data_IF_573871267480
#
_entry.id   IF_573871267480
#
_cell.length_a   1.000
_cell.length_b   1.000
_cell.length_c   1.000
_cell.angle_alpha   90.00
_cell.angle_beta   90.00
_cell.angle_gamma   90.00
#
_symmetry.space_group_name_H-M   'P 1'
#
loop_
_entity.id
_entity.type
_entity.pdbx_description
1 polymer ?
#
# COMPACT_ATOMS: atom_id res chain seq x y z
N UNK A 1 -18.24 16.91 19.25
CA UNK A 1 -17.18 17.84 18.85
C UNK A 1 -16.69 18.22 20.31
N UNK A 2 -15.34 17.80 20.56
CA UNK A 2 -15.05 17.85 21.78
C UNK A 2 -14.31 19.04 21.62
N UNK A 3 -14.25 20.10 22.01
CA UNK A 3 -13.54 21.51 22.03
C UNK A 3 -12.40 21.57 22.71
N UNK A 4 -11.18 21.78 23.25
CA UNK A 4 -10.21 22.76 24.30
C UNK A 4 -10.73 23.31 25.16
N UNK A 5 -11.51 22.48 25.91
CA UNK A 5 -12.22 23.41 27.31
C UNK A 5 -11.74 23.92 28.35
N UNK A 6 -10.28 23.36 28.37
CA UNK A 6 -9.31 23.47 29.51
C UNK A 6 -7.87 23.73 28.62
N UNK A 7 -7.08 24.63 29.56
CA UNK A 7 -5.46 24.75 29.32
C UNK A 7 -4.86 23.48 29.51
N UNK A 8 -3.87 22.92 28.56
CA UNK A 8 -3.22 21.71 28.66
C UNK A 8 -2.52 21.81 29.88
N UNK A 9 -2.18 20.76 30.46
CA UNK A 9 -1.31 20.68 31.68
C UNK A 9 -0.16 20.70 31.35
N UNK A 10 0.24 20.45 29.75
CA UNK A 10 1.63 20.49 29.28
C UNK A 10 2.17 22.06 29.25
N UNK A 11 1.10 22.61 29.13
CA UNK A 11 1.45 24.04 28.45
C UNK A 11 2.41 24.86 30.09
N UNK A 12 2.50 24.17 31.15
CA UNK A 12 3.19 24.56 32.37
C UNK A 12 4.77 24.30 32.04
N UNK A 13 5.12 23.70 30.87
CA UNK A 13 6.48 23.42 30.49
C UNK A 13 6.36 23.97 29.37
N UNK A 14 7.68 24.88 29.97
CA UNK A 14 8.63 25.73 29.14
C UNK A 14 8.87 25.44 27.90
N UNK A 15 9.27 24.51 27.64
CA UNK A 15 9.88 23.76 26.33
C UNK A 15 8.54 23.11 25.46
N UNK A 16 6.98 23.03 26.10
CA UNK A 16 6.28 22.35 25.66
C UNK A 16 5.49 23.53 24.76
N UNK A 17 4.87 23.24 23.40
CA UNK A 17 4.18 24.47 22.81
C UNK A 17 3.26 23.68 22.10
N UNK A 18 2.05 23.46 22.28
CA UNK A 18 1.10 22.91 22.07
C UNK A 18 1.01 22.63 20.17
N UNK A 19 1.46 23.82 19.43
CA UNK A 19 1.52 23.68 17.97
C UNK A 19 2.37 23.17 17.35
N UNK A 20 3.53 23.38 18.44
CA UNK A 20 5.15 22.96 17.54
C UNK A 20 5.64 21.50 18.41
N UNK A 21 4.86 21.32 19.38
CA UNK A 21 5.57 20.25 19.94
C UNK A 21 4.52 19.01 20.25
N UNK A 22 3.39 19.20 19.70
CA UNK A 22 2.67 17.95 18.83
C UNK A 22 2.59 17.45 17.43
N UNK A 23 2.34 16.42 17.14
CA UNK A 23 2.71 16.69 15.95
C UNK A 23 1.45 16.45 14.78
N UNK A 24 0.73 16.84 14.23
CA UNK A 24 -0.50 17.83 13.33
C UNK A 24 -0.77 16.02 12.69
N UNK A 25 -2.19 15.89 13.63
CA UNK A 25 -3.54 15.21 13.12
C UNK A 25 -3.59 15.32 11.68
N UNK A 26 -2.39 14.66 10.34
CA UNK A 26 -2.98 15.18 9.57
C UNK A 26 -4.43 14.10 8.74
N UNK A 27 -4.25 13.28 9.66
CA UNK A 27 -5.55 12.59 9.47
C UNK A 27 -7.05 13.37 9.95
N UNK A 28 -6.68 13.93 11.29
CA UNK A 28 -8.02 14.61 11.63
C UNK A 28 -8.59 15.73 10.44
N UNK A 29 -7.25 16.91 10.31
CA UNK A 29 -7.34 17.84 10.49
C UNK A 29 -7.02 18.13 8.62
N UNK A 30 -6.24 17.28 7.91
CA UNK A 30 -5.94 17.27 6.36
C UNK A 30 -7.43 16.25 5.79
N UNK A 31 -7.17 15.34 6.21
CA UNK A 31 -8.02 14.23 5.42
C UNK A 31 -9.59 14.21 5.46
N UNK A 32 -9.63 14.10 7.04
CA UNK A 32 -11.25 14.62 7.26
C UNK A 32 -11.52 15.92 7.45
N UNK A 33 -10.47 16.57 7.64
CA UNK A 33 -11.18 17.80 7.81
C UNK A 33 -11.10 18.40 6.63
N UNK A 34 -10.22 19.13 6.32
CA UNK A 34 -10.07 20.38 5.20
C UNK A 34 -10.32 19.83 4.07
N UNK A 35 -9.31 18.59 3.39
CA UNK A 35 -9.49 18.36 2.19
C UNK A 35 -10.93 18.08 1.24
N UNK A 36 -11.88 17.00 2.13
CA UNK A 36 -13.21 17.11 1.76
C UNK A 36 -13.59 18.29 1.49
N UNK A 37 -13.44 19.15 2.24
CA UNK A 37 -14.20 20.26 2.07
C UNK A 37 -14.03 21.16 0.77
N UNK A 38 -12.27 21.41 0.63
CA UNK A 38 -11.84 22.00 -0.55
C UNK A 38 -12.50 21.13 -1.88
N UNK A 39 -12.40 19.90 -2.02
CA UNK A 39 -12.98 18.82 -2.47
C UNK A 39 -14.05 19.37 -3.64
N UNK A 40 -15.16 19.43 -2.05
CA UNK A 40 -16.69 19.71 -2.83
C UNK A 40 -16.35 21.05 -3.06
N UNK A 41 -16.05 22.28 -2.48
CA UNK A 41 -15.84 23.81 -3.00
C UNK A 41 -15.27 23.68 -4.65
N UNK A 42 -14.33 23.04 -5.04
CA UNK A 42 -13.81 22.76 -6.33
C UNK A 42 -14.97 22.43 -7.31
N UNK A 43 -15.37 21.10 -7.10
CA UNK A 43 -16.44 20.34 -7.58
C UNK A 43 -17.19 20.98 -8.20
N UNK A 44 -18.11 22.36 -6.61
CA UNK A 44 -19.28 22.68 -6.96
C UNK A 44 -18.78 23.99 -7.88
N UNK A 45 -17.28 24.85 -7.73
CA UNK A 45 -16.99 25.94 -8.87
C UNK A 45 -16.96 25.48 -10.41
N UNK A 46 -16.12 24.24 -10.63
CA UNK A 46 -15.93 23.49 -11.83
C UNK A 46 -17.54 22.87 -12.22
N UNK A 47 -18.61 22.89 -11.38
CA UNK A 47 -20.02 22.12 -12.24
C UNK A 47 -20.52 24.04 -12.43
N UNK A 48 -20.88 25.03 -11.54
CA UNK A 48 -21.36 26.07 -11.70
C UNK A 48 -20.86 26.85 -13.12
N UNK A 49 -19.14 26.61 -13.22
CA UNK A 49 -18.58 27.72 -14.31
C UNK A 49 -19.14 26.25 -15.38
N UNK A 50 -20.18 25.25 -15.50
CA UNK A 50 -20.42 24.75 -17.06
C UNK A 50 -19.01 23.55 -17.30
N UNK A 51 -17.93 23.15 -16.58
CA UNK A 51 -17.12 22.63 -17.26
C UNK A 51 -17.13 21.04 -16.91
N UNK A 52 -17.99 20.47 -16.18
CA UNK A 52 -18.37 19.41 -15.89
C UNK A 52 -19.51 19.28 -14.96
N UNK A 53 -20.33 18.13 -15.42
CA UNK A 53 -21.34 17.49 -14.79
C UNK A 53 -21.12 16.38 -13.72
N UNK A 54 -21.90 16.66 -12.72
CA UNK A 54 -22.13 15.20 -11.89
C UNK A 54 -22.45 13.37 -12.48
N UNK A 55 -23.10 13.28 -13.48
CA UNK A 55 -23.15 12.25 -14.41
C UNK A 55 -21.68 12.41 -15.16
N UNK A 56 -20.96 13.52 -15.79
CA UNK A 56 -19.87 13.10 -16.02
C UNK A 56 -18.39 12.71 -15.62
N UNK A 57 -18.62 13.37 -14.46
CA UNK A 57 -17.56 12.80 -12.89
C UNK A 57 -18.14 11.47 -12.88
N UNK A 58 -18.96 11.07 -12.68
CA UNK A 58 -19.75 9.51 -12.17
C UNK A 58 -19.59 8.41 -12.97
N UNK A 59 -19.52 8.63 -14.04
CA UNK A 59 -19.30 8.32 -15.39
C UNK A 59 -17.36 8.04 -15.31
N UNK A 60 -16.66 8.86 -15.34
CA UNK A 60 -15.53 8.98 -15.03
C UNK A 60 -14.91 8.03 -13.81
N UNK A 61 -15.51 7.98 -13.04
CA UNK A 61 -15.48 7.66 -11.90
C UNK A 61 -15.52 5.74 -12.03
N UNK A 62 -16.29 5.57 -13.13
CA UNK A 62 -16.83 4.32 -13.44
C UNK A 62 -15.81 3.74 -14.11
N UNK A 63 -15.71 4.51 -15.23
CA UNK A 63 -15.40 4.18 -16.39
C UNK A 63 -13.38 4.09 -15.72
N UNK A 64 -12.89 4.27 -15.19
CA UNK A 64 -11.10 4.78 -14.90
C UNK A 64 -11.29 2.96 -13.79
N UNK A 65 -9.77 2.73 -14.72
CA UNK A 65 -9.33 1.32 -14.12
C UNK A 65 -8.81 1.19 -12.79
N UNK A 66 -8.99 1.27 -11.81
CA UNK A 66 -8.40 1.20 -10.76
C UNK A 66 -7.36 0.02 -10.70
N UNK A 67 -6.21 0.20 -9.71
CA UNK A 67 -5.03 -0.45 -9.40
C UNK A 67 -5.97 -1.64 -8.05
N UNK A 68 -4.73 -2.45 -7.95
CA UNK A 68 -5.39 -3.55 -7.40
C UNK A 68 -5.35 -3.01 -5.80
N UNK A 69 -4.60 -2.55 -5.36
CA UNK A 69 -4.65 -2.20 -3.90
C UNK A 69 -5.79 -0.83 -3.78
N UNK A 70 -6.17 0.20 -5.10
CA UNK A 70 -6.65 1.05 -5.12
C UNK A 70 -8.47 0.73 -5.26
N UNK A 71 -8.46 -0.46 -5.71
CA UNK A 71 -9.85 -1.25 -5.74
C UNK A 71 -11.23 -0.59 -4.80
N UNK A 72 -10.35 -1.18 -3.63
CA UNK A 72 -11.14 -0.85 -2.60
C UNK A 72 -11.34 0.63 -1.65
N UNK A 73 -10.99 1.17 -2.68
CA UNK A 73 -10.25 3.29 -2.55
C UNK A 73 -11.30 3.67 -3.28
N UNK A 74 -11.96 2.97 -4.29
CA UNK A 74 -12.67 3.74 -5.31
C UNK A 74 -13.42 4.73 -4.92
N UNK A 75 -13.59 5.98 -5.38
CA UNK A 75 -14.67 7.20 -4.97
C UNK A 75 -15.80 7.14 -5.32
N UNK A 76 -16.82 7.00 -4.33
CA UNK A 76 -18.34 7.07 -4.46
C UNK A 76 -18.80 7.88 -5.57
N UNK A 77 -20.00 7.11 -6.04
CA UNK A 77 -20.75 8.46 -7.07
C UNK A 77 -21.30 9.02 -6.52
N UNK A 78 -20.92 10.77 -6.80
CA UNK A 78 -21.90 11.41 -6.68
C UNK A 78 -23.03 11.55 -6.41
N UNK A 79 -23.79 11.72 -5.50
CA UNK A 79 -25.01 12.51 -5.29
C UNK A 79 -25.60 13.81 -5.03
N UNK A 80 -26.49 14.55 -6.17
CA UNK A 80 -26.30 15.88 -5.83
C UNK A 80 -26.68 16.65 -4.65
N UNK A 81 -27.16 15.79 -3.68
CA UNK A 81 -27.27 16.08 -2.36
C UNK A 81 -26.07 15.93 -1.66
N UNK A 82 -24.78 15.38 -2.09
CA UNK A 82 -23.63 15.60 -1.85
C UNK A 82 -22.98 16.92 -1.99
N UNK A 83 -23.21 17.55 -3.09
CA UNK A 83 -22.58 18.62 -3.53
C UNK A 83 -23.50 20.58 -2.68
N UNK A 84 -24.50 19.78 -2.02
CA UNK A 84 -24.97 21.44 -1.22
C UNK A 84 -24.11 21.91 -0.26
N UNK A 85 -24.13 23.17 0.05
CA UNK A 85 -23.28 23.73 1.09
C UNK A 85 -23.40 23.32 2.39
N UNK A 86 -24.81 22.88 2.68
CA UNK A 86 -25.72 22.55 3.85
C UNK A 86 -24.67 20.95 4.49
N UNK A 87 -24.34 20.22 3.15
CA UNK A 87 -24.27 18.91 4.05
C UNK A 87 -22.93 18.99 4.28
N UNK A 88 -21.68 19.97 4.10
CA UNK A 88 -20.65 20.03 3.95
C UNK A 88 -19.60 19.64 5.72
N UNK A 89 -20.67 19.49 6.67
CA UNK A 89 -20.61 20.08 8.14
C UNK A 89 -20.31 18.80 8.77
N UNK A 90 -20.56 17.48 8.32
CA UNK A 90 -20.78 16.01 9.27
C UNK A 90 -20.85 14.66 8.79
N UNK A 91 -20.68 13.87 7.52
CA UNK A 91 -21.14 12.94 7.35
C UNK A 91 -20.03 12.56 6.64
N UNK A 92 -18.91 13.15 6.71
CA UNK A 92 -17.61 12.51 5.68
C UNK A 92 -16.99 11.30 6.78
N UNK A 93 -17.30 10.95 8.15
CA UNK A 93 -16.14 9.99 9.01
C UNK A 93 -16.40 8.66 8.60
N UNK A 94 -17.69 8.29 8.18
CA UNK A 94 -18.81 6.55 7.72
C UNK A 94 -18.46 6.64 7.04
N UNK A 95 -18.23 7.55 5.49
CA UNK A 95 -17.79 7.36 4.25
C UNK A 95 -16.60 7.13 3.46
N UNK A 96 -16.08 7.82 3.92
CA UNK A 96 -14.56 8.44 3.21
C UNK A 96 -13.53 7.85 4.29
N UNK A 97 -13.39 6.99 5.10
CA UNK A 97 -12.77 6.77 6.14
C UNK A 97 -11.20 7.16 5.32
N UNK A 98 -9.91 7.42 6.19
CA UNK A 98 -8.56 8.42 5.46
C UNK A 98 -7.68 7.36 4.42
N UNK A 99 -7.07 7.90 3.90
CA UNK A 99 -6.04 7.33 2.85
C UNK A 99 -4.98 5.66 3.58
N UNK A 100 -5.01 4.85 3.15
CA UNK A 100 -4.46 3.58 3.91
C UNK A 100 -3.23 3.53 4.57
N UNK A 101 -2.13 4.71 3.49
CA UNK A 101 -1.24 5.01 4.05
C UNK A 101 -1.20 6.30 5.11
N UNK A 102 -2.28 7.07 5.03
CA UNK A 102 -1.97 8.56 6.00
C UNK A 102 -2.93 8.19 7.33
N UNK A 103 -3.24 6.55 7.24
CA UNK A 103 -4.43 6.59 8.77
C UNK A 103 -3.55 6.20 9.81
N UNK A 104 -3.94 7.24 10.88
CA UNK A 104 -3.75 6.98 12.37
C UNK A 104 -4.50 6.12 12.77
N UNK A 105 -5.58 5.27 12.54
CA UNK A 105 -6.13 4.24 12.86
C UNK A 105 -5.04 3.47 13.62
N UNK A 106 -4.04 3.03 12.98
CA UNK A 106 -2.52 2.18 14.36
C UNK A 106 -2.43 2.57 15.30
N UNK A 107 -2.53 3.84 15.41
CA UNK A 107 -1.82 4.78 16.80
C UNK A 107 -3.75 4.23 17.59
N UNK A 108 -4.55 4.58 17.02
CA UNK A 108 -6.01 4.74 17.67
C UNK A 108 -6.29 3.24 18.29
N UNK A 109 -5.79 2.27 17.61
CA UNK A 109 -5.76 0.83 17.66
C UNK A 109 -5.05 0.51 19.00
N UNK A 110 -3.70 0.89 19.07
CA UNK A 110 -3.08 0.79 20.86
C UNK A 110 -3.38 1.78 21.04
N UNK A 111 -3.80 2.50 21.53
CA UNK A 111 -4.77 3.61 22.42
C UNK A 111 -5.89 2.88 22.78
N UNK A 112 -6.92 2.20 21.89
CA UNK A 112 -8.01 1.50 22.36
C UNK A 112 -7.20 0.18 23.30
N UNK A 113 -6.34 -0.82 23.45
CA UNK A 113 -5.96 -1.58 23.99
C UNK A 113 -5.78 -0.99 25.31
N UNK A 114 -4.84 0.59 25.19
CA UNK A 114 -4.19 1.22 26.27
C UNK A 114 -5.64 1.80 27.28
N UNK A 115 -6.40 2.57 26.63
CA UNK A 115 -8.15 2.32 27.20
C UNK A 115 -8.66 1.58 27.97
N UNK A 116 -8.67 0.09 27.53
CA UNK A 116 -9.30 -0.82 27.55
C UNK A 116 -8.93 -1.65 29.33
N UNK A 117 -7.20 -1.64 29.07
CA UNK A 117 -6.33 -1.73 30.23
C UNK A 117 -6.58 -0.78 31.58
N UNK A 118 -6.47 0.83 30.81
CA UNK A 118 -6.94 1.69 32.30
C UNK A 118 -8.47 2.02 32.51
N UNK A 119 -9.00 1.66 31.67
CA UNK A 119 -11.02 1.15 32.56
C UNK A 119 -10.74 -0.27 33.20
N UNK A 120 -10.44 -0.89 33.12
CA UNK A 120 -10.67 -2.77 33.45
C UNK A 120 -9.72 -2.41 34.68
N UNK A 121 -8.57 -2.07 34.64
CA UNK A 121 -7.17 -2.25 36.07
C UNK A 121 -8.10 -1.37 36.84
N UNK A 122 -8.65 -1.05 37.98
CA UNK A 122 -8.85 -0.34 38.87
C UNK A 122 -7.65 0.12 39.61
N UNK A 123 -6.67 0.62 39.16
CA UNK A 123 -5.17 1.21 39.57
C UNK A 123 -5.26 2.38 39.02
N UNK A 124 -5.46 3.67 40.53
CA UNK A 124 -5.56 5.03 39.96
C UNK A 124 -3.87 5.59 40.63
N UNK A 125 -3.33 5.30 41.09
CA UNK A 125 -2.05 5.62 41.93
C UNK A 125 -0.76 5.45 41.00
N UNK A 126 -0.81 5.34 39.61
CA UNK A 126 0.31 5.09 38.47
C UNK A 126 -0.10 4.67 37.57
N UNK A 127 -1.18 5.23 36.79
CA UNK A 127 -1.93 4.56 35.79
C UNK A 127 -0.44 4.28 34.60
N UNK A 128 -0.22 5.14 34.28
CA UNK A 128 1.14 5.28 33.01
C UNK A 128 1.95 3.67 33.48
N UNK A 129 2.79 3.21 34.99
CA UNK A 129 3.07 2.64 35.14
C UNK A 129 2.54 1.12 34.81
N UNK A 130 1.72 1.01 35.73
CA UNK A 130 0.59 -0.20 35.40
C UNK A 130 0.49 -0.58 34.00
N UNK A 131 -0.20 0.42 32.98
CA UNK A 131 -0.40 0.21 31.75
C UNK A 131 0.99 -0.24 30.94
N UNK A 132 2.25 0.66 31.23
CA UNK A 132 3.21 0.30 30.54
C UNK A 132 3.85 -1.14 30.62
N UNK A 133 3.82 -1.96 32.11
CA UNK A 133 4.01 -3.19 32.62
C UNK A 133 3.72 -4.42 31.84
N UNK A 134 2.20 -3.81 31.87
CA UNK A 134 1.15 -5.00 30.89
C UNK A 134 1.48 -5.21 29.53
N UNK A 135 1.78 -3.77 28.84
CA UNK A 135 1.74 -3.82 27.62
C UNK A 135 3.34 -4.39 27.06
N UNK A 136 4.63 -3.67 27.48
CA UNK A 136 5.87 -4.87 28.47
C UNK A 136 5.45 -6.37 27.91
N UNK A 137 4.71 -6.94 28.96
CA UNK A 137 4.62 -8.02 29.84
C UNK A 137 3.85 -8.89 28.02
N UNK A 138 2.72 -8.18 28.08
CA UNK A 138 2.16 -8.99 26.80
C UNK A 138 3.55 -8.89 25.34
N UNK A 139 4.04 -8.19 25.25
CA UNK A 139 4.40 -8.01 24.12
C UNK A 139 5.83 -9.11 24.30
N UNK A 140 6.52 -8.91 25.50
CA UNK A 140 7.36 -10.30 25.58
C UNK A 140 6.76 -11.41 25.35
N UNK A 141 5.77 -11.76 25.46
CA UNK A 141 4.87 -12.91 25.62
C UNK A 141 4.56 -13.28 24.08
N UNK A 142 4.33 -12.59 23.30
CA UNK A 142 3.96 -12.47 21.88
C UNK A 142 5.31 -12.37 21.24
N UNK A 143 6.84 -12.41 21.40
CA UNK A 143 8.40 -12.76 21.30
C UNK A 143 8.73 -13.92 21.76
N UNK A 144 8.39 -14.35 22.87
CA UNK A 144 8.49 -16.12 23.18
C UNK A 144 8.06 -16.92 22.57
N UNK A 145 7.13 -16.32 21.91
CA UNK A 145 6.47 -17.79 21.28
C UNK A 145 7.46 -17.90 19.87
N UNK A 146 8.13 -18.56 19.58
CA UNK A 146 8.98 -19.20 18.71
C UNK A 146 8.29 -19.18 17.03
N UNK A 147 6.97 -19.11 16.84
CA UNK A 147 6.28 -18.92 15.54
C UNK A 147 6.28 -17.08 15.43
N UNK A 148 6.72 -16.42 16.50
CA UNK A 148 6.34 -14.88 16.07
C UNK A 148 6.99 -14.04 15.29
N UNK A 149 8.37 -15.06 14.88
CA UNK A 149 9.08 -14.55 13.10
C UNK A 149 9.40 -15.52 12.14
N UNK A 150 8.51 -16.90 12.74
CA UNK A 150 8.73 -17.72 11.44
C UNK A 150 7.85 -17.27 9.86
N UNK A 151 9.12 -16.95 9.09
CA UNK A 151 8.48 -16.74 7.73
C UNK A 151 7.71 -17.89 7.13
N UNK A 152 6.24 -17.04 6.99
CA UNK A 152 5.66 -17.89 6.68
C UNK A 152 5.42 -18.41 5.10
N UNK A 153 6.01 -19.04 4.63
CA UNK A 153 6.32 -19.68 3.01
C UNK A 153 4.50 -20.53 3.32
N UNK A 154 3.32 -19.76 3.00
CA UNK A 154 2.59 -20.39 2.03
C UNK A 154 1.79 -19.90 0.53
N UNK A 155 1.56 -20.76 0.38
CA UNK A 155 1.05 -21.27 -1.27
C UNK A 155 -0.11 -20.91 -1.21
N UNK A 156 -1.15 -20.63 -2.41
CA UNK A 156 -1.82 -21.10 -3.13
C UNK A 156 -2.66 -22.56 -3.26
N UNK A 157 -3.41 -22.40 -3.67
CA UNK A 157 -3.57 -24.45 -4.38
C UNK A 157 -2.75 -24.48 -5.96
N UNK A 158 -1.93 -25.77 -5.65
CA UNK A 158 -0.78 -26.05 -6.69
C UNK A 158 -1.36 -26.43 -7.48
N UNK A 159 -0.91 -26.20 -8.84
CA UNK A 159 -1.09 -26.60 -10.07
C UNK A 159 0.09 -27.11 -11.12
N UNK A 160 -0.19 -28.66 -10.91
CA UNK A 160 1.36 -29.27 -11.90
C UNK A 160 1.05 -29.37 -13.22
N UNK A 161 2.47 -28.49 -13.82
CA UNK A 161 2.38 -28.68 -15.23
C UNK A 161 3.47 -28.83 -16.06
N UNK A 162 3.93 -29.68 -17.08
CA UNK A 162 4.93 -29.52 -17.91
C UNK A 162 5.57 -28.46 -18.40
N UNK A 163 6.90 -28.58 -18.09
CA UNK A 163 7.68 -26.83 -18.96
C UNK A 163 7.42 -26.61 -19.77
N UNK A 164 7.16 -27.66 -21.08
CA UNK A 164 6.55 -27.47 -22.32
C UNK A 164 6.31 -26.10 -22.89
N UNK A 165 4.95 -25.84 -22.07
CA UNK A 165 4.12 -24.69 -22.45
C UNK A 165 5.01 -23.66 -22.12
N UNK A 166 6.09 -23.12 -21.93
CA UNK A 166 7.21 -21.48 -21.90
C UNK A 166 7.42 -21.52 -23.36
N UNK A 167 7.68 -20.13 -23.62
CA UNK A 167 8.18 -19.77 -24.96
C UNK A 167 9.91 -20.47 -24.99
N UNK A 168 10.65 -21.02 -26.03
CA UNK A 168 12.09 -21.21 -25.54
C UNK A 168 12.98 -20.27 -24.95
N UNK A 169 12.89 -18.94 -24.91
CA UNK A 169 13.39 -17.80 -24.43
C UNK A 169 13.52 -18.30 -22.87
N UNK A 170 12.07 -18.30 -22.28
CA UNK A 170 11.78 -18.82 -20.83
C UNK A 170 12.96 -20.53 -20.28
N UNK A 171 12.44 -21.06 -21.39
CA UNK A 171 13.50 -22.58 -20.75
C UNK A 171 15.08 -22.48 -21.43
N UNK A 172 15.73 -21.45 -21.82
CA UNK A 172 16.75 -21.18 -21.73
C UNK A 172 17.41 -20.83 -20.65
N UNK A 173 16.49 -20.06 -20.38
CA UNK A 173 16.62 -18.70 -18.85
C UNK A 173 16.32 -19.85 -17.64
N UNK A 174 15.60 -20.70 -17.88
CA UNK A 174 15.57 -21.98 -16.83
C UNK A 174 16.74 -22.59 -16.10
N UNK A 175 17.07 -23.04 -17.82
CA UNK A 175 18.23 -23.85 -17.74
C UNK A 175 19.53 -23.36 -17.18
N UNK A 176 19.75 -21.53 -17.26
CA UNK A 176 21.19 -21.45 -16.81
C UNK A 176 20.69 -21.07 -15.33
N UNK A 177 19.55 -20.55 -14.64
CA UNK A 177 19.61 -20.52 -13.35
C UNK A 177 19.08 -21.49 -12.26
N UNK A 178 18.69 -22.87 -12.87
CA UNK A 178 18.71 -23.95 -11.86
C UNK A 178 18.95 -25.45 -12.50
N UNK A 179 19.91 -26.28 -11.80
CA UNK A 179 19.93 -27.17 -12.56
C UNK A 179 19.02 -27.95 -12.49
N UNK A 180 18.17 -28.18 -13.34
CA UNK A 180 16.76 -28.47 -13.48
C UNK A 180 16.88 -29.63 -15.12
N UNK A 181 16.09 -30.93 -15.26
CA UNK A 181 15.95 -31.34 -16.42
C UNK A 181 15.13 -31.28 -17.25
N UNK A 182 14.88 -30.55 -18.22
CA UNK A 182 13.85 -30.30 -19.38
C UNK A 182 12.78 -31.88 -19.23
N UNK A 183 11.26 -31.07 -19.02
CA UNK A 183 9.97 -31.97 -19.22
C UNK A 183 9.61 -32.60 -17.81
N UNK A 184 10.81 -32.09 -16.94
CA UNK A 184 9.96 -32.69 -15.39
C UNK A 184 8.61 -31.83 -15.07
N UNK A 185 7.92 -32.12 -14.34
CA UNK A 185 6.83 -31.50 -13.69
C UNK A 185 7.16 -30.34 -12.85
N UNK A 186 6.52 -29.08 -13.36
CA UNK A 186 6.75 -27.92 -12.19
C UNK A 186 5.17 -27.58 -11.73
N UNK A 187 5.31 -27.19 -10.76
CA UNK A 187 4.40 -27.00 -9.70
C UNK A 187 4.07 -24.91 -9.73
N UNK A 188 2.81 -24.88 -10.16
CA UNK A 188 2.11 -23.03 -10.37
C UNK A 188 1.22 -23.10 -9.39
N UNK A 189 1.50 -21.66 -9.04
CA UNK A 189 0.90 -21.11 -7.85
C UNK A 189 -0.12 -19.79 -8.57
N UNK A 190 -0.77 -19.40 -8.28
CA UNK A 190 -1.61 -17.96 -8.27
C UNK A 190 -1.29 -16.88 -7.54
N UNK A 191 -0.37 -17.35 -6.06
CA UNK A 191 -0.32 -16.56 -4.97
C UNK A 191 0.99 -17.28 -3.94
N UNK A 192 1.68 -16.85 -3.74
CA UNK A 192 2.46 -17.53 -2.86
C UNK A 192 2.86 -15.90 -1.69
N UNK A 193 3.36 -16.34 -0.55
CA UNK A 193 3.42 -15.64 0.74
C UNK A 193 4.79 -15.84 1.34
N UNK A 194 5.46 -15.02 1.27
CA UNK A 194 7.32 -15.44 1.46
C UNK A 194 7.54 -14.07 2.30
N UNK A 195 8.38 -14.75 3.26
CA UNK A 195 8.35 -13.78 4.26
C UNK A 195 7.36 -12.82 4.48
N UNK A 196 6.18 -12.71 4.70
CA UNK A 196 5.29 -12.36 4.85
C UNK A 196 4.82 -11.24 3.60
N UNK A 197 5.62 -11.40 2.48
CA UNK A 197 5.46 -10.77 1.49
C UNK A 197 4.60 -11.35 -0.08
N UNK A 198 3.70 -10.56 -0.02
CA UNK A 198 2.43 -11.71 -0.84
C UNK A 198 2.92 -11.27 -2.48
N UNK A 199 2.74 -12.53 -3.00
CA UNK A 199 3.07 -12.29 -4.31
C UNK A 199 1.91 -12.93 -5.40
N UNK A 200 1.96 -12.20 -6.29
CA UNK A 200 0.42 -12.70 -7.20
C UNK A 200 0.79 -12.54 -8.79
N UNK A 201 0.52 -13.34 -9.38
CA UNK A 201 0.46 -13.43 -10.75
C UNK A 201 0.02 -12.19 -11.11
N UNK A 202 0.18 -11.34 -12.29
CA UNK A 202 0.32 -9.57 -12.54
C UNK A 202 0.14 -8.52 -11.63
N UNK A 203 0.83 -9.04 -10.57
CA UNK A 203 1.45 -7.88 -9.85
C UNK A 203 2.80 -7.20 -10.34
N UNK A 204 3.16 -5.69 -10.10
CA UNK A 204 4.21 -5.50 -10.49
C UNK A 204 4.95 -4.79 -9.07
N UNK A 205 6.33 -4.89 -9.51
CA UNK A 205 7.28 -4.61 -8.72
C UNK A 205 8.69 -4.13 -8.89
N UNK A 206 9.13 -3.17 -8.23
CA UNK A 206 10.77 -3.09 -8.62
C UNK A 206 11.62 -4.02 -8.74
N UNK A 207 12.64 -4.30 -9.77
CA UNK A 207 13.47 -5.25 -9.74
C UNK A 207 15.35 -4.64 -9.24
N UNK A 208 15.60 -4.02 -10.46
CA UNK A 208 16.37 -3.09 -10.03
C UNK A 208 16.79 -1.49 -10.87
N UNK A 209 17.60 -0.74 -9.95
CA UNK A 209 17.75 0.32 -9.96
C UNK A 209 18.73 0.34 -11.30
N UNK A 210 18.47 1.24 -12.52
CA UNK A 210 19.83 1.42 -13.59
C UNK A 210 20.86 2.56 -12.62
N UNK A 211 21.45 2.73 -13.45
CA UNK A 211 22.36 3.72 -13.22
C UNK A 211 23.07 4.25 -12.01
N UNK A 212 23.43 3.32 -11.11
CA UNK A 212 23.11 3.28 -9.93
C UNK A 212 22.54 4.51 -8.62
N UNK A 213 21.32 4.28 -8.89
CA UNK A 213 20.35 4.73 -8.17
C UNK A 213 19.09 5.16 -8.25
N UNK A 214 18.73 5.62 -9.44
CA UNK A 214 17.99 6.83 -9.68
C UNK A 214 16.56 6.54 -10.81
N UNK A 215 16.82 5.53 -11.30
CA UNK A 215 16.11 4.81 -12.47
C UNK A 215 15.13 3.36 -11.90
N UNK A 216 14.35 3.31 -11.47
CA UNK A 216 13.50 2.04 -11.10
C UNK A 216 13.54 1.17 -12.62
N UNK A 217 13.46 -0.14 -12.10
CA UNK A 217 13.15 -1.30 -13.72
C UNK A 217 11.83 -2.25 -13.08
N UNK A 218 10.80 -1.74 -13.74
CA UNK A 218 9.39 -2.50 -13.39
C UNK A 218 9.56 -3.87 -13.56
N UNK A 219 8.62 -4.71 -13.17
CA UNK A 219 8.84 -5.92 -13.61
C UNK A 219 7.06 -6.59 -13.12
N UNK A 220 6.77 -7.17 -14.25
CA UNK A 220 5.04 -7.55 -13.96
C UNK A 220 5.29 -9.43 -13.61
N UNK A 221 5.00 -10.11 -13.01
CA UNK A 221 4.93 -11.26 -12.87
C UNK A 221 4.09 -11.82 -13.57
N UNK A 222 4.43 -12.53 -14.73
CA UNK A 222 3.67 -13.59 -15.38
C UNK A 222 3.60 -15.00 -15.06
N UNK A 223 4.35 -15.60 -14.18
CA UNK A 223 4.02 -16.66 -13.84
C UNK A 223 4.87 -17.37 -12.52
N UNK A 224 4.22 -17.73 -11.32
CA UNK A 224 5.15 -18.57 -10.06
C UNK A 224 5.31 -19.49 -10.04
N UNK A 225 6.09 -20.40 -10.09
CA UNK A 225 6.92 -21.51 -10.21
C UNK A 225 7.47 -22.34 -8.96
N UNK A 226 7.65 -23.09 -8.23
CA UNK A 226 8.23 -23.96 -7.52
C UNK A 226 9.23 -25.30 -7.70
N UNK A 227 10.12 -24.78 -8.36
CA UNK A 227 11.36 -25.89 -8.55
C UNK A 227 12.80 -26.07 -7.36
N UNK A 228 12.79 -26.86 -7.38
CA UNK A 228 13.91 -27.82 -6.31
C UNK A 228 13.66 -27.06 -4.97
N UNK A 229 12.59 -27.10 -4.92
CA UNK A 229 12.40 -26.71 -3.41
C UNK A 229 12.97 -24.92 -3.28
N UNK A 230 12.53 -24.04 -3.73
CA UNK A 230 13.28 -22.82 -4.20
C UNK A 230 11.81 -22.08 -5.21
N UNK A 231 11.15 -20.86 -4.82
CA UNK A 231 10.04 -19.97 -5.52
C UNK A 231 10.52 -19.63 -6.47
N UNK A 232 10.54 -19.25 -8.16
CA UNK A 232 10.82 -18.50 -8.78
C UNK A 232 9.83 -18.33 -10.09
N UNK A 233 9.77 -16.34 -9.67
CA UNK A 233 8.80 -15.84 -10.28
C UNK A 233 9.36 -15.16 -12.12
N UNK A 234 8.65 -16.13 -12.98
CA UNK A 234 8.86 -15.35 -14.11
C UNK A 234 7.93 -13.85 -14.48
N UNK A 235 8.92 -13.18 -14.96
CA UNK A 235 8.67 -11.87 -15.30
C UNK A 235 8.32 -11.33 -16.10
N UNK A 236 7.79 -10.22 -16.80
CA UNK A 236 8.12 -9.20 -17.86
C UNK A 236 8.34 -7.98 -17.68
N UNK A 237 9.65 -7.60 -18.25
CA UNK A 237 10.45 -6.10 -18.25
C UNK A 237 9.80 -5.20 -18.58
N UNK A 238 9.63 -3.73 -18.03
CA UNK A 238 9.36 -3.08 -18.38
C UNK A 238 10.25 -1.88 -17.86
N UNK A 239 10.87 -0.94 -19.00
CA UNK A 239 11.53 0.16 -19.19
C UNK A 239 11.25 1.26 -18.76
N UNK A 240 11.65 2.11 -18.27
CA UNK A 240 10.77 3.88 -17.55
C UNK A 240 11.17 5.04 -18.53
N UNK A 241 10.25 5.13 -19.36
CA UNK A 241 10.63 6.38 -20.41
C UNK A 241 10.64 7.40 -19.93
N UNK A 242 10.20 7.79 -18.78
CA UNK A 242 10.12 9.23 -17.91
C UNK A 242 9.05 9.37 -16.60
N UNK A 243 10.20 10.22 -15.89
CA UNK A 243 9.45 10.61 -14.42
C UNK A 243 8.56 11.66 -14.72
N UNK A 244 7.63 11.74 -13.89
CA UNK A 244 6.79 12.93 -13.79
C UNK A 244 6.42 13.46 -12.59
N UNK A 245 7.74 14.08 -12.12
CA UNK A 245 7.87 14.79 -10.13
C UNK A 245 6.70 15.68 -9.51
N UNK A 246 5.53 16.23 -10.66
CA UNK A 246 4.65 16.96 -10.31
C UNK A 246 3.34 16.17 -9.60
N UNK A 247 3.51 14.85 -10.09
CA UNK A 247 2.37 13.55 -9.45
C UNK A 247 3.06 12.41 -9.25
N UNK A 248 4.12 12.35 -9.09
CA UNK A 248 5.59 11.63 -8.91
C UNK A 248 5.10 10.19 -9.14
N UNK A 249 4.64 10.02 -10.88
CA UNK A 249 4.81 8.63 -11.36
C UNK A 249 5.91 8.55 -12.19
N UNK A 250 6.01 7.44 -12.61
CA UNK A 250 7.16 6.77 -13.42
C UNK A 250 5.95 6.19 -14.80
N UNK A 251 6.66 6.93 -15.96
CA UNK A 251 5.94 5.83 -17.29
C UNK A 251 6.90 4.93 -17.51
N UNK A 252 5.97 3.37 -18.03
CA UNK A 252 6.55 2.46 -18.62
C UNK A 252 6.45 2.21 -19.53
N UNK A 253 6.76 1.24 -20.42
CA UNK A 253 6.63 0.50 -22.03
C UNK A 253 7.30 -0.84 -21.28
N UNK A 254 6.31 -1.86 -21.89
CA UNK A 254 6.45 -3.41 -22.19
C UNK A 254 7.98 -3.48 -22.67
N UNK A 255 8.93 -4.17 -22.16
CA UNK A 255 9.86 -4.84 -23.26
C UNK A 255 9.88 -6.11 -23.74
N UNK A 256 10.30 -6.83 -24.55
CA UNK A 256 10.45 -8.09 -24.82
C UNK A 256 11.27 -9.45 -24.26
N UNK A 257 11.84 -8.50 -23.41
CA UNK A 257 12.36 -9.54 -22.73
C UNK A 257 11.50 -10.31 -21.24
N UNK A 258 11.57 -11.52 -21.40
CA UNK A 258 11.06 -11.71 -20.07
C UNK A 258 12.61 -12.59 -18.88
N UNK A 259 12.38 -12.56 -17.85
CA UNK A 259 13.39 -12.62 -17.08
C UNK A 259 12.91 -13.33 -15.51
N UNK A 260 13.96 -14.45 -15.09
CA UNK A 260 13.45 -14.94 -13.85
C UNK A 260 14.14 -14.31 -12.68
N UNK A 261 13.48 -14.10 -11.64
CA UNK A 261 13.80 -13.79 -10.83
C UNK A 261 14.05 -14.13 -9.50
N UNK A 262 14.80 -14.71 -8.33
CA UNK A 262 14.38 -14.85 -7.13
C UNK A 262 13.62 -14.09 -6.17
N UNK A 263 13.76 -14.31 -4.66
CA UNK A 263 12.60 -13.17 -3.92
C UNK A 263 13.52 -12.09 -3.94
N UNK A 264 14.56 -12.35 -3.56
CA UNK A 264 16.07 -11.52 -2.81
C UNK A 264 16.21 -10.01 -3.98
N UNK A 265 16.17 -10.65 -5.35
CA UNK A 265 16.23 -9.85 -6.93
C UNK A 265 14.72 -8.47 -6.79
N UNK A 266 13.81 -8.48 -5.61
CA UNK A 266 12.93 -7.53 -5.60
C UNK A 266 13.50 -6.59 -4.75
N UNK A 267 13.59 -5.09 -5.17
CA UNK A 267 13.56 -4.46 -4.17
C UNK A 267 12.58 -4.08 -3.19
N UNK A 268 11.48 -3.80 -3.51
CA UNK A 268 10.34 -3.89 -3.15
C UNK A 268 9.65 -4.77 -2.66
N UNK A 269 9.27 -4.86 -1.27
CA UNK A 269 8.40 -5.90 -0.36
C UNK A 269 6.81 -5.68 -0.58
N UNK A 270 6.56 -5.25 -1.33
CA UNK A 270 5.09 -4.71 -2.32
C UNK A 270 5.05 -4.67 -3.60
N UNK A 271 3.66 -5.41 -3.52
CA UNK A 271 3.36 -4.52 -5.50
C UNK A 271 2.57 -3.58 -5.18
N UNK A 272 3.41 -2.99 -6.29
CA UNK A 272 3.11 -1.55 -6.97
C UNK A 272 1.29 -1.80 -7.80
N UNK A 273 1.00 -0.87 -7.85
CA UNK A 273 0.00 -0.72 -9.23
C UNK A 273 -0.32 -0.28 -9.80
N UNK A 274 -0.14 -0.52 -11.35
CA UNK A 274 0.12 0.14 -12.46
C UNK A 274 -1.23 0.39 -13.17
N UNK A 275 -1.32 1.65 -13.90
CA UNK A 275 -2.30 2.00 -14.27
C UNK A 275 -1.85 2.42 -15.77
N UNK A 276 -2.99 1.81 -16.87
CA UNK A 276 -3.05 1.78 -18.10
C UNK A 276 -4.17 3.35 -18.98
N UNK A 277 -3.30 4.13 -19.09
CA UNK A 277 -3.95 5.57 -19.61
C UNK A 277 -3.46 5.66 -20.30
N UNK A 278 -4.07 5.93 -22.13
CA UNK A 278 -3.97 6.67 -23.33
C UNK A 278 -2.99 6.16 -24.17
N UNK A 279 -2.87 4.86 -23.83
CA UNK A 279 -2.08 3.11 -24.39
C UNK A 279 -1.05 3.40 -23.24
N UNK A 280 -0.69 4.52 -22.70
CA UNK A 280 0.54 4.13 -21.85
C UNK A 280 0.19 3.49 -20.42
N UNK A 281 1.86 3.20 -19.82
CA UNK A 281 0.96 2.37 -18.71
C UNK A 281 1.96 3.37 -17.07
N UNK A 282 1.42 3.83 -16.16
CA UNK A 282 2.26 4.35 -15.08
C UNK A 282 2.06 3.37 -13.86
N UNK A 283 3.06 3.80 -13.39
CA UNK A 283 3.30 2.96 -11.69
C UNK A 283 3.75 4.48 -10.92
N UNK A 284 3.11 4.21 -9.65
CA UNK A 284 3.21 4.93 -8.60
C UNK A 284 4.06 4.89 -7.66
N UNK A 285 5.29 4.94 -7.37
CA UNK A 285 5.99 4.56 -6.01
C UNK A 285 6.54 5.38 -5.34
N UNK A 286 5.94 5.29 -3.80
CA UNK A 286 5.11 5.92 -2.53
C UNK A 286 6.58 6.33 -2.13
N UNK A 287 7.78 5.52 -1.89
CA UNK A 287 8.90 6.37 -1.85
C UNK A 287 9.98 6.57 -2.41
N UNK A 288 11.13 7.42 -2.24
CA UNK A 288 12.53 7.66 -3.06
C UNK A 288 12.77 6.22 -2.87
N UNK A 289 13.32 5.52 -3.93
CA UNK A 289 14.26 4.27 -4.27
C UNK A 289 15.71 4.40 -3.80
N UNK A 290 15.95 5.45 -3.51
CA UNK A 290 17.54 5.63 -3.30
C UNK A 290 17.81 4.85 -1.91
N UNK A 291 18.57 4.41 -1.89
CA UNK A 291 19.34 3.28 -1.14
C UNK A 291 19.88 4.45 0.26
N UNK A 292 19.24 3.98 1.15
CA UNK A 292 19.87 4.64 2.03
C UNK A 292 21.60 4.06 2.19
N UNK A 293 22.26 4.51 2.03
CA UNK A 293 23.66 3.99 2.14
C UNK A 293 23.63 3.78 4.19
#
# INVERSE_FOLDING_TARGET
MYGINEASTLSFISSFHPITSLPPDLMHDVLEGVMPKLASCLLHSMMSSRLCTSSQICQMINKFTYGNNDKRNRPFALKEKDISEKNIRARNTAKYGPLKRQMNLRYEAKHHLLKQIANRGNHFINLPYTISKRVQLRQCYELIDENAFRLNNVSGKIRTRRTIIFHKSIQNALIEDSPFIYGDIVEFVKWVLIDNVKYKVGDFFVAHLLGGEEIPLFVKIKFIIHIVQQWRFIVQCYDTIAFRQNLWYYEIRPSNNNNILSKDEFLTHKAEDCYYINNSYFIRVPYRLTIIE
#
